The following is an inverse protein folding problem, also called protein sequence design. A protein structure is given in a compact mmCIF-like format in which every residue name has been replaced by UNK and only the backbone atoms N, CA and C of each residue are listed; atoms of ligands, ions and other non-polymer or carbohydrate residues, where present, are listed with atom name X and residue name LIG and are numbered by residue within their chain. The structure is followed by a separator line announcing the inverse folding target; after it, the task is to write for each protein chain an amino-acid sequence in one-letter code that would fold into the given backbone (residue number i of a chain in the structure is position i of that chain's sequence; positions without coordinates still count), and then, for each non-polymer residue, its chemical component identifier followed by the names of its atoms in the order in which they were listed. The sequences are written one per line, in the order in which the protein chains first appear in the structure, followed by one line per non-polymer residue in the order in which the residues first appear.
data_IF_844238298880
#
_entry.id   IF_844238298880
#
_cell.length_a   1.000
_cell.length_b   1.000
_cell.length_c   1.000
_cell.angle_alpha   90.00
_cell.angle_beta   90.00
_cell.angle_gamma   90.00
#
_symmetry.space_group_name_H-M   'P 1'
#
loop_
_entity.id
_entity.type
_entity.pdbx_description
1 polymer ?
#
# COMPACT_ATOMS: atom_id res chain seq x y z
N UNK A 1 0.53 -17.72 -5.12
CA UNK A 1 1.34 -17.46 -6.54
C UNK A 1 1.67 -16.28 -6.70
N UNK A 2 2.71 -16.14 -7.78
CA UNK A 2 2.94 -14.73 -7.75
C UNK A 2 1.90 -14.03 -8.39
N UNK A 3 1.92 -12.38 -7.97
CA UNK A 3 0.33 -12.03 -9.22
C UNK A 3 1.36 -11.10 -10.33
N UNK A 4 1.28 -11.33 -11.22
CA UNK A 4 2.09 -10.81 -12.17
C UNK A 4 1.11 -9.08 -12.53
N UNK A 5 1.49 -8.33 -13.51
CA UNK A 5 0.66 -6.61 -13.92
C UNK A 5 -0.03 -7.64 -14.34
N UNK A 6 0.06 -8.00 -15.16
CA UNK A 6 -1.34 -8.28 -16.34
C UNK A 6 -2.13 -9.33 -15.66
N UNK A 7 -2.20 -9.70 -14.27
CA UNK A 7 -3.30 -10.57 -13.89
C UNK A 7 -4.19 -9.28 -12.97
N UNK A 8 -3.78 -8.14 -13.18
CA UNK A 8 -4.72 -7.02 -12.32
C UNK A 8 -4.96 -5.55 -13.38
N UNK A 9 -4.16 -6.10 -14.74
CA UNK A 9 -5.09 -5.22 -15.18
C UNK A 9 -6.27 -4.68 -16.01
N UNK A 10 -7.28 -5.75 -15.87
CA UNK A 10 -8.80 -5.65 -16.10
C UNK A 10 -9.18 -4.91 -14.75
N UNK A 11 -8.74 -4.55 -13.97
CA UNK A 11 -9.14 -3.30 -12.75
C UNK A 11 -8.88 -1.76 -13.73
N UNK A 12 -7.96 -1.97 -14.41
CA UNK A 12 -7.51 -0.89 -14.47
C UNK A 12 -8.19 -0.23 -16.18
N UNK A 13 -8.49 -1.30 -16.82
CA UNK A 13 -9.38 -1.44 -18.48
C UNK A 13 -10.85 -1.31 -18.22
N UNK A 14 -11.57 -0.51 -18.20
CA UNK A 14 -13.00 -0.41 -18.37
C UNK A 14 -13.46 -1.21 -19.45
N UNK A 15 -12.84 -1.04 -20.37
CA UNK A 15 -13.56 -2.23 -21.91
C UNK A 15 -13.11 -3.36 -21.44
N UNK A 16 -12.72 -3.99 -20.79
CA UNK A 16 -12.39 -5.47 -19.93
C UNK A 16 -13.49 -5.49 -18.96
N UNK A 17 -13.90 -4.96 -18.40
CA UNK A 17 -14.64 -4.87 -17.03
C UNK A 17 -16.34 -5.74 -17.02
N UNK A 18 -16.44 -5.03 -18.73
CA UNK A 18 -17.82 -5.41 -19.01
C UNK A 18 -17.37 -6.87 -19.52
N UNK A 19 -16.85 -7.69 -19.67
CA UNK A 19 -16.44 -8.99 -20.06
C UNK A 19 -16.75 -10.11 -18.66
N UNK A 20 -16.73 -9.79 -17.52
CA UNK A 20 -16.89 -10.29 -16.35
C UNK A 20 -18.17 -10.58 -16.39
N UNK A 21 -18.87 -12.19 -16.00
CA UNK A 21 -20.30 -12.17 -15.99
C UNK A 21 -20.34 -11.99 -14.45
N UNK A 22 -21.84 -11.50 -14.40
CA UNK A 22 -22.65 -11.16 -13.11
C UNK A 22 -22.00 -12.42 -12.39
N UNK A 23 -21.05 -12.34 -11.09
CA UNK A 23 -21.32 -13.17 -10.05
C UNK A 23 -22.72 -13.11 -9.81
N UNK A 24 -23.36 -14.16 -9.45
CA UNK A 24 -24.89 -15.00 -8.77
C UNK A 24 -24.33 -14.43 -7.38
N UNK A 25 -25.27 -13.80 -7.38
CA UNK A 25 -25.45 -13.64 -5.50
C UNK A 25 -26.09 -14.76 -5.37
N UNK A 26 -25.71 -16.22 -4.40
CA UNK A 26 -26.55 -17.27 -4.09
C UNK A 26 -26.47 -16.82 -2.64
N UNK A 27 -27.87 -16.27 -2.38
CA UNK A 27 -28.04 -16.10 -1.28
C UNK A 27 -28.29 -17.47 -0.23
N UNK A 28 -27.35 -17.12 0.68
CA UNK A 28 -26.54 -18.77 1.36
C UNK A 28 -27.66 -18.59 2.66
N UNK A 29 -28.83 -19.31 2.24
CA UNK A 29 -29.82 -19.50 3.63
C UNK A 29 -29.63 -19.85 5.00
N UNK A 30 -28.65 -20.56 5.18
CA UNK A 30 -27.79 -21.21 6.32
C UNK A 30 -27.22 -20.18 6.83
N UNK A 31 -27.50 -19.73 8.28
CA UNK A 31 -26.82 -18.70 9.01
C UNK A 31 -25.69 -19.35 9.91
N UNK A 32 -24.86 -19.60 8.88
CA UNK A 32 -23.39 -19.66 9.76
C UNK A 32 -23.38 -18.83 10.45
N UNK A 33 -22.09 -19.18 11.58
CA UNK A 33 -21.45 -18.33 12.60
C UNK A 33 -20.68 -17.16 11.59
N UNK A 34 -21.28 -15.72 12.15
CA UNK A 34 -20.12 -14.58 11.72
C UNK A 34 -19.67 -14.82 11.36
N UNK A 35 -18.64 -14.36 10.19
CA UNK A 35 -17.30 -13.82 10.23
C UNK A 35 -16.60 -13.49 11.39
N UNK A 36 -16.06 -13.71 12.36
CA UNK A 36 -15.00 -13.63 13.02
C UNK A 36 -14.68 -11.80 12.87
N UNK A 37 -14.78 -10.73 13.75
CA UNK A 37 -14.23 -9.70 13.54
C UNK A 37 -12.23 -10.25 12.73
N UNK A 38 -11.58 -9.49 11.96
CA UNK A 38 -10.25 -9.69 11.22
C UNK A 38 -9.93 -8.87 11.59
N UNK A 39 -8.59 -9.22 12.86
CA UNK A 39 -7.66 -8.65 13.18
C UNK A 39 -6.96 -7.05 12.01
N UNK A 40 -6.95 -6.39 12.83
CA UNK A 40 -6.06 -5.16 11.72
C UNK A 40 -5.07 -5.62 11.06
N UNK A 41 -4.14 -5.01 10.08
CA UNK A 41 -3.20 -5.77 9.36
C UNK A 41 -1.85 -4.86 9.55
N UNK A 42 -0.70 -5.17 9.32
CA UNK A 42 0.22 -3.89 9.66
C UNK A 42 0.96 -3.95 8.09
N UNK A 43 0.97 -2.98 7.66
CA UNK A 43 1.59 -2.89 6.21
C UNK A 43 2.92 -1.74 6.33
N UNK A 44 3.82 -2.31 5.89
CA UNK A 44 5.09 -1.42 6.33
C UNK A 44 5.05 -0.43 4.78
N UNK A 45 5.50 0.70 4.82
CA UNK A 45 5.86 1.25 3.60
C UNK A 45 6.52 2.37 3.84
N UNK A 46 8.40 1.56 2.83
CA UNK A 46 9.56 2.43 3.02
C UNK A 46 9.22 3.67 2.43
N UNK A 47 9.24 4.70 2.90
CA UNK A 47 9.05 6.14 2.37
C UNK A 47 10.21 7.01 3.19
N UNK A 48 11.00 7.80 2.04
CA UNK A 48 11.95 8.83 2.69
C UNK A 48 11.25 9.91 3.25
N UNK A 49 11.48 10.29 4.31
CA UNK A 49 10.95 11.95 4.98
C UNK A 49 10.70 13.31 4.20
N UNK A 50 11.04 13.10 2.71
CA UNK A 50 11.32 14.23 2.00
C UNK A 50 10.68 13.55 0.53
N UNK A 51 10.06 12.31 0.41
CA UNK A 51 9.18 11.88 -0.50
C UNK A 51 7.88 12.29 -0.71
N UNK A 52 7.37 13.44 -0.77
CA UNK A 52 5.75 13.61 -1.03
C UNK A 52 4.91 13.07 -1.72
N UNK A 53 5.17 12.55 -2.70
CA UNK A 53 4.35 11.53 -4.07
C UNK A 53 4.70 10.20 -3.23
N UNK A 54 5.26 9.92 -3.14
CA UNK A 54 5.10 8.29 -2.19
C UNK A 54 4.05 8.32 -1.27
N UNK A 55 4.52 9.66 0.02
CA UNK A 55 3.43 9.49 1.04
C UNK A 55 1.97 10.18 0.83
N UNK A 56 1.82 10.99 -0.47
CA UNK A 56 0.59 11.08 -0.85
C UNK A 56 -0.59 9.95 -1.17
N UNK A 57 0.82 9.05 -1.97
CA UNK A 57 0.03 7.64 -2.28
C UNK A 57 -0.15 7.04 -1.46
N UNK A 58 0.51 6.60 -0.54
CA UNK A 58 0.37 5.93 0.79
C UNK A 58 -1.42 6.52 1.30
N UNK A 59 -1.05 7.78 1.61
CA UNK A 59 -1.84 8.41 2.52
C UNK A 59 -3.84 8.36 1.56
N UNK A 60 -3.90 8.42 0.29
CA UNK A 60 -4.80 8.09 -0.63
C UNK A 60 -5.10 6.63 -0.88
N UNK A 61 -3.91 5.48 -0.70
CA UNK A 61 -4.92 4.31 -0.55
C UNK A 61 -5.34 3.93 0.57
N UNK A 62 -4.55 4.82 1.57
CA UNK A 62 -5.58 4.56 3.20
C UNK A 62 -7.19 5.29 3.45
N UNK A 63 -7.00 6.21 2.26
CA UNK A 63 -8.63 6.98 2.38
C UNK A 63 -9.53 5.77 1.38
N UNK A 64 -9.12 5.62 -0.17
CA UNK A 64 -9.87 4.68 -0.37
C UNK A 64 -10.33 3.75 0.38
N UNK A 65 -9.23 2.74 0.80
CA UNK A 65 -9.71 1.50 2.20
C UNK A 65 -10.95 2.02 2.88
N UNK A 66 -10.53 3.34 3.57
CA UNK A 66 -12.22 3.60 4.44
C UNK A 66 -13.31 4.13 3.58
N UNK A 67 -13.32 4.69 2.42
CA UNK A 67 -14.28 4.50 1.26
C UNK A 67 -15.28 3.07 0.93
N UNK A 68 -13.98 2.56 1.20
CA UNK A 68 -14.56 0.68 1.12
C UNK A 68 -15.45 0.19 2.20
N UNK A 69 -15.14 0.88 3.07
CA UNK A 69 -15.93 0.77 4.32
C UNK A 69 -14.55 0.04 5.36
N UNK A 70 -13.70 -0.11 4.90
CA UNK A 70 -12.75 -0.52 5.81
C UNK A 70 -12.24 0.75 6.58
N UNK A 71 -10.75 0.16 7.72
CA UNK A 71 -10.57 1.30 8.34
C UNK A 71 -8.95 1.91 7.87
N UNK A 72 -8.49 2.60 8.01
CA UNK A 72 -7.24 2.97 7.82
C UNK A 72 -6.52 3.45 9.42
N UNK A 73 -5.22 3.56 9.11
CA UNK A 73 -4.60 4.42 10.23
C UNK A 73 -2.87 4.37 9.02
N UNK A 74 -2.40 5.61 9.30
CA UNK A 74 -1.00 5.70 8.72
C UNK A 74 -0.05 6.09 10.37
N UNK A 75 0.87 5.50 10.34
CA UNK A 75 1.98 5.60 11.08
C UNK A 75 3.04 6.30 11.37
N UNK A 76 3.29 7.78 11.04
CA UNK A 76 4.50 8.20 10.91
C UNK A 76 5.93 8.40 11.78
N UNK A 77 6.91 8.21 11.48
CA UNK A 77 8.21 8.50 12.49
C UNK A 77 7.97 10.39 12.61
N UNK A 78 8.20 11.05 13.52
CA UNK A 78 8.54 12.40 13.29
C UNK A 78 9.66 12.66 12.66
N UNK A 79 9.63 13.17 11.85
CA UNK A 79 10.87 13.59 11.18
C UNK A 79 11.19 15.25 11.27
N UNK A 80 12.29 15.54 11.15
CA UNK A 80 12.65 16.61 11.84
C UNK A 80 12.13 17.79 11.18
N UNK A 81 12.10 18.02 9.94
CA UNK A 81 11.49 18.65 8.90
C UNK A 81 10.83 18.10 7.66
N UNK A 82 9.05 17.99 8.16
CA UNK A 82 8.75 17.43 6.89
C UNK A 82 8.56 18.22 6.00
N UNK A 83 8.11 18.10 4.62
CA UNK A 83 7.69 18.96 3.77
C UNK A 83 6.72 19.62 3.99
N UNK A 84 5.95 20.70 3.94
CA UNK A 84 4.75 21.36 3.91
C UNK A 84 3.83 20.82 3.24
N UNK A 85 4.11 19.96 1.99
CA UNK A 85 3.05 19.18 1.12
C UNK A 85 3.28 17.60 1.96
N UNK A 86 3.60 17.45 2.89
CA UNK A 86 3.43 16.43 3.21
C UNK A 86 1.50 16.14 4.05
N UNK A 87 1.58 14.92 3.74
CA UNK A 87 -0.30 14.85 4.64
C UNK A 87 -0.30 15.17 5.75
N UNK A 88 -0.86 15.94 6.17
CA UNK A 88 -1.12 16.71 7.65
C UNK A 88 -1.61 15.34 8.75
N UNK A 89 -0.81 15.75 10.13
CA UNK A 89 -1.38 14.56 11.06
C UNK A 89 -2.58 14.77 11.49
N UNK A 90 -3.27 13.87 11.77
CA UNK A 90 -4.47 13.95 12.79
C UNK A 90 -5.61 13.71 11.97
N UNK A 91 -6.91 13.03 12.19
CA UNK A 91 -7.86 12.90 11.43
C UNK A 91 -8.58 13.50 9.93
N UNK A 92 -8.75 12.89 8.98
CA UNK A 92 -8.76 13.32 7.43
C UNK A 92 -9.98 13.20 7.47
N UNK A 93 -10.01 12.96 6.19
CA UNK A 93 -11.45 12.71 5.50
C UNK A 93 -11.57 11.41 5.70
N UNK A 94 -13.73 11.51 5.94
CA UNK A 94 -14.20 10.00 6.11
C UNK A 94 -13.38 9.12 7.56
N UNK A 95 -12.74 9.43 8.78
CA UNK A 95 -12.12 8.89 9.12
C UNK A 95 -10.59 8.02 9.49
N UNK A 96 -10.03 8.62 8.18
CA UNK A 96 -9.04 8.28 7.83
C UNK A 96 -7.60 8.82 8.59
N UNK A 97 -7.12 8.37 9.29
CA UNK A 97 -5.59 8.54 10.19
C UNK A 97 -4.37 8.97 9.85
N UNK A 98 -4.01 10.36 10.15
CA UNK A 98 -2.44 10.16 10.03
C UNK A 98 -1.82 10.59 11.51
N UNK A 99 -1.21 9.73 12.36
CA UNK A 99 -0.74 9.64 13.04
C UNK A 99 0.81 9.49 13.25
N UNK A 100 1.07 10.81 14.00
CA UNK A 100 2.90 10.70 13.98
C UNK A 100 3.42 10.09 15.64
N UNK A 101 4.06 9.56 15.51
CA UNK A 101 4.98 8.58 16.35
C UNK A 101 6.32 9.23 16.49
N UNK A 102 6.97 9.29 17.70
CA UNK A 102 8.15 9.80 18.44
C UNK A 102 8.64 8.62 18.52
N UNK A 103 9.09 7.08 17.57
CA UNK A 103 9.75 6.10 17.01
C UNK A 103 11.07 6.57 16.28
N UNK A 104 12.11 6.33 17.05
CA UNK A 104 13.82 6.32 16.25
C UNK A 104 14.17 5.45 15.84
N UNK A 105 13.81 4.35 15.79
CA UNK A 105 13.99 3.08 15.07
C UNK A 105 12.70 1.73 15.00
N UNK A 106 13.45 1.10 14.39
CA UNK A 106 12.36 -0.22 13.93
C UNK A 106 11.50 -0.66 14.67
N UNK A 107 12.74 -0.67 16.00
CA UNK A 107 11.70 -1.66 17.46
C UNK A 107 10.42 -0.86 18.12
N UNK A 108 11.01 0.47 18.32
CA UNK A 108 10.16 1.85 18.62
C UNK A 108 8.96 1.45 18.06
N UNK A 109 9.04 2.28 16.61
CA UNK A 109 7.76 1.55 15.11
C UNK A 109 7.13 0.73 15.64
N UNK A 110 7.85 -0.96 15.81
CA UNK A 110 7.03 -1.85 15.81
C UNK A 110 6.29 -1.95 17.01
N UNK A 111 6.43 -1.19 17.98
CA UNK A 111 5.94 -1.34 19.64
C UNK A 111 4.59 -0.10 19.31
N UNK A 112 4.92 0.87 18.57
CA UNK A 112 4.08 2.23 18.33
C UNK A 112 2.92 1.50 17.67
N UNK A 113 3.27 0.59 16.36
CA UNK A 113 2.41 0.30 15.79
C UNK A 113 1.45 -1.37 16.22
N UNK A 114 2.35 -2.00 17.06
CA UNK A 114 1.23 -2.80 18.01
C UNK A 114 0.10 -2.41 19.19
N UNK A 115 0.30 -1.00 19.60
CA UNK A 115 -0.09 -0.31 20.22
C UNK A 115 -1.27 -0.20 19.86
N UNK A 116 -1.23 0.55 18.49
CA UNK A 116 -2.19 1.02 17.70
C UNK A 116 -3.02 -0.28 17.39
N UNK A 117 -2.76 -1.44 16.99
CA UNK A 117 -3.75 -2.86 16.68
C UNK A 117 -4.10 -3.43 17.82
N UNK A 118 -3.48 -3.47 19.20
CA UNK A 118 -4.45 -3.13 20.01
C UNK A 118 -5.19 -2.25 20.53
N UNK A 119 -5.57 -1.53 20.45
CA UNK A 119 -5.97 -0.30 20.73
C UNK A 119 -7.62 -0.54 20.11
N UNK A 120 -7.63 -0.37 18.48
CA UNK A 120 -8.38 -1.02 17.62
C UNK A 120 -9.28 -2.38 17.55
N UNK A 121 -8.15 -3.07 18.22
CA UNK A 121 -8.97 -4.45 17.93
C UNK A 121 -10.35 -4.43 19.29
N UNK A 122 -10.35 -3.46 20.32
CA UNK A 122 -11.23 -3.19 21.04
C UNK A 122 -12.40 -2.69 20.73
N UNK A 123 -12.24 -1.92 19.83
CA UNK A 123 -13.46 -1.11 19.30
C UNK A 123 -14.63 -1.40 18.70
N UNK A 124 -14.60 -2.32 17.41
CA UNK A 124 -15.46 -2.59 16.45
C UNK A 124 -14.66 -3.62 15.47
N UNK A 125 -15.88 -4.34 14.88
CA UNK A 125 -15.74 -5.37 13.71
C UNK A 125 -15.19 -5.50 12.17
N UNK A 126 -14.85 -4.14 12.09
CA UNK A 126 -14.53 -3.78 10.55
C UNK A 126 -12.69 -4.27 10.46
N UNK A 127 -12.55 -4.59 9.38
CA UNK A 127 -11.28 -4.64 9.00
C UNK A 127 -10.60 -3.30 8.93
N UNK A 128 -9.64 -3.66 9.50
CA UNK A 128 -8.18 -2.14 9.74
C UNK A 128 -6.91 -2.49 9.12
N UNK A 129 -6.91 -1.50 7.97
CA UNK A 129 -5.30 -1.63 8.22
C UNK A 129 -4.65 -0.33 8.59
N UNK A 130 -3.48 -0.72 9.24
CA UNK A 130 -2.60 -0.37 9.83
C UNK A 130 -0.69 0.30 8.66
N UNK A 131 -1.00 1.01 7.91
CA UNK A 131 0.35 1.88 7.13
C UNK A 131 1.02 2.06 7.93
N UNK A 132 2.66 1.45 8.07
CA UNK A 132 3.76 1.78 8.84
C UNK A 132 4.86 2.60 7.85
N UNK A 133 4.69 4.04 8.40
CA UNK A 133 6.05 4.22 7.22
C UNK A 133 7.22 4.04 7.91
N UNK A 134 8.15 3.41 7.23
CA UNK A 134 9.83 3.15 7.31
C UNK A 134 10.06 3.88 6.69
N UNK A 135 11.36 4.59 7.57
CA UNK A 135 12.50 5.71 6.60
C UNK A 135 13.01 4.58 6.14
N UNK A 136 13.81 4.57 5.17
CA UNK A 136 15.04 3.15 4.21
C UNK A 136 16.01 3.07 4.96
N UNK A 137 16.31 4.40 5.40
CA UNK A 137 17.69 4.12 6.23
C UNK A 137 17.72 3.41 7.76
N UNK A 138 16.62 3.08 8.16
CA UNK A 138 16.57 2.11 9.36
C UNK A 138 16.42 0.75 8.67
N UNK A 139 15.78 0.48 7.68
CA UNK A 139 16.47 -0.97 6.69
C UNK A 139 17.89 -0.95 6.72
N UNK A 140 18.58 -0.07 6.44
CA UNK A 140 20.19 -0.39 6.58
C UNK A 140 20.66 -0.44 7.61
N UNK A 141 20.52 0.51 8.52
CA UNK A 141 21.07 0.43 10.07
C UNK A 141 20.82 -0.96 10.94
N UNK A 142 19.74 -1.67 10.82
CA UNK A 142 19.19 -2.36 11.95
C UNK A 142 19.09 -4.12 11.37
N UNK A 143 19.72 -5.11 11.74
CA UNK A 143 19.66 -6.75 11.20
C UNK A 143 18.41 -7.17 11.56
N UNK A 144 17.88 -6.99 12.74
CA UNK A 144 16.85 -7.73 13.14
C UNK A 144 15.35 -7.97 12.95
N UNK A 145 14.83 -8.97 12.62
CA UNK A 145 13.84 -9.17 11.71
C UNK A 145 12.63 -8.24 12.13
N UNK A 146 11.97 -7.70 11.53
CA UNK A 146 10.61 -6.86 12.33
C UNK A 146 9.40 -7.72 11.71
N UNK A 147 8.76 -7.74 12.11
CA UNK A 147 6.96 -7.93 11.87
C UNK A 147 6.58 -6.78 10.78
N UNK A 148 6.84 -5.98 10.87
CA UNK A 148 6.51 -4.23 10.33
C UNK A 148 6.68 -4.90 9.00
N UNK A 149 8.02 -5.74 8.22
CA UNK A 149 8.39 -6.13 7.01
C UNK A 149 7.17 -7.19 6.79
N UNK A 150 6.62 -7.86 7.25
CA UNK A 150 5.84 -9.45 6.98
C UNK A 150 4.74 -9.12 5.84
N UNK A 151 4.56 -7.83 5.48
CA UNK A 151 3.41 -7.19 4.13
C UNK A 151 4.00 -5.97 4.26
N UNK A 152 4.93 -5.62 2.84
CA UNK A 152 5.53 -4.47 2.46
C UNK A 152 4.66 -3.74 0.86
N UNK A 153 4.31 -2.27 1.13
CA UNK A 153 4.43 -1.93 -0.01
C UNK A 153 4.95 -0.93 -0.82
N UNK A 154 5.67 -1.00 -2.02
CA UNK A 154 6.87 -0.23 -2.60
C UNK A 154 6.03 0.41 -3.53
N UNK A 155 5.98 1.64 -3.87
CA UNK A 155 5.76 2.92 -4.98
C UNK A 155 7.19 3.09 -5.38
N UNK A 156 6.97 3.05 -6.68
CA UNK A 156 8.51 3.27 -7.94
C UNK A 156 8.23 3.78 -9.29
N UNK A 157 8.59 4.47 -9.81
CA UNK A 157 8.76 4.79 -11.12
C UNK A 157 9.26 3.93 -11.96
N UNK A 158 8.89 4.23 -12.90
CA UNK A 158 9.73 3.51 -14.53
C UNK A 158 11.00 3.86 -14.94
N UNK A 159 11.74 4.72 -14.17
CA UNK A 159 13.15 5.02 -13.94
C UNK A 159 13.80 4.01 -13.78
N UNK A 160 14.99 3.89 -14.26
CA UNK A 160 15.68 2.92 -13.89
C UNK A 160 16.63 3.28 -12.56
N UNK A 161 16.77 4.52 -12.24
CA UNK A 161 17.52 4.52 -10.97
C UNK A 161 16.24 4.30 -9.94
N UNK A 162 15.07 4.42 -10.20
CA UNK A 162 14.05 4.31 -9.19
C UNK A 162 13.78 3.00 -9.14
N UNK A 163 13.60 1.85 -10.17
CA UNK A 163 13.87 0.76 -9.90
C UNK A 163 14.94 -0.21 -8.98
N UNK A 164 15.87 0.49 -9.37
CA UNK A 164 17.32 -0.30 -8.63
C UNK A 164 17.33 0.08 -7.36
N UNK A 165 16.61 1.34 -6.71
CA UNK A 165 16.52 1.59 -5.51
C UNK A 165 15.53 0.67 -4.97
N UNK A 166 14.33 0.41 -5.60
CA UNK A 166 13.33 -0.15 -5.27
C UNK A 166 13.74 -1.62 -4.98
N UNK A 167 14.89 -2.28 -6.13
CA UNK A 167 15.54 -3.93 -6.05
C UNK A 167 16.23 -3.98 -4.63
N UNK A 168 16.97 -2.48 -4.38
CA UNK A 168 17.83 -2.86 -3.22
C UNK A 168 16.56 -2.71 -1.74
N UNK A 169 15.91 -2.06 -2.12
CA UNK A 169 14.73 -2.10 -0.97
C UNK A 169 14.17 -3.32 -0.65
N UNK A 170 13.70 -3.63 -1.81
CA UNK A 170 13.15 -5.68 -1.53
C UNK A 170 14.04 -6.66 -1.49
N UNK A 171 15.33 -6.37 -1.46
CA UNK A 171 16.88 -7.18 -1.23
C UNK A 171 17.06 -7.32 0.21
N UNK A 172 16.15 -6.06 0.89
CA UNK A 172 16.91 -5.64 2.14
C UNK A 172 15.53 -6.00 3.10
N UNK A 173 14.40 -5.89 2.68
CA UNK A 173 13.26 -6.66 3.37
C UNK A 173 13.45 -8.11 3.26
N UNK A 174 13.40 -9.25 2.06
CA UNK A 174 13.30 -10.01 2.17
C UNK A 174 15.08 -10.71 3.37
N UNK A 175 16.09 -10.13 3.11
CA UNK A 175 16.88 -10.82 4.07
C UNK A 175 16.23 -10.67 5.50
N UNK A 176 15.84 -9.29 5.72
CA UNK A 176 15.72 -9.28 7.10
C UNK A 176 14.38 -10.45 7.75
N UNK A 177 13.59 -10.51 6.80
CA UNK A 177 11.95 -10.81 6.75
C UNK A 177 11.86 -11.93 5.92
N UNK A 178 12.74 -13.50 6.00
CA UNK A 178 12.69 -14.06 4.30
C UNK A 178 10.99 -14.48 4.06
N UNK A 179 10.03 -13.82 4.94
CA UNK A 179 8.31 -14.88 4.61
C UNK A 179 7.94 -13.36 4.11
N UNK A 180 8.79 -11.98 4.12
CA UNK A 180 7.70 -10.95 3.60
C UNK A 180 7.48 -10.99 2.38
N UNK A 181 5.91 -10.52 2.31
CA UNK A 181 5.29 -10.66 0.95
C UNK A 181 5.66 -8.93 0.50
N UNK A 182 5.97 -8.66 -0.69
CA UNK A 182 6.36 -7.54 -1.14
C UNK A 182 5.58 -6.99 -1.92
N UNK A 183 4.73 -6.16 -2.37
CA UNK A 183 4.02 -5.51 -2.95
C UNK A 183 4.58 -4.04 -4.08
N UNK A 184 4.17 -4.17 -5.35
CA UNK A 184 4.87 -2.85 -5.79
C UNK A 184 3.67 -2.27 -6.67
N UNK A 185 3.55 -1.06 -6.57
CA UNK A 185 2.75 -0.23 -7.63
C UNK A 185 3.99 0.76 -8.09
N UNK A 186 3.69 0.86 -9.77
CA UNK A 186 4.66 1.60 -10.42
C UNK A 186 3.62 2.94 -10.84
N UNK A 187 4.43 3.72 -10.54
CA UNK A 187 3.80 5.47 -10.40
C UNK A 187 4.32 6.41 -11.95
N UNK A 188 3.87 6.97 -12.17
CA UNK A 188 4.32 8.26 -13.38
C UNK A 188 4.74 7.55 -14.78
N UNK A 189 4.41 6.11 -14.95
CA UNK A 189 4.33 6.09 -16.28
C UNK A 189 3.38 6.51 -17.26
N UNK A 190 4.36 6.98 -18.51
CA UNK A 190 3.36 7.68 -19.61
C UNK A 190 2.50 6.46 -20.56
N UNK A 191 2.73 5.26 -20.52
CA UNK A 191 2.00 4.40 -21.11
C UNK A 191 1.84 2.95 -19.85
N UNK A 192 0.66 2.03 -20.52
CA UNK A 192 0.41 1.35 -19.44
C UNK A 192 1.56 0.09 -19.95
N UNK A 193 2.06 -0.24 -21.45
CA UNK A 193 3.13 -1.09 -21.56
C UNK A 193 4.59 -0.41 -21.01
N UNK A 194 4.59 0.92 -20.84
CA UNK A 194 6.10 1.22 -19.80
C UNK A 194 5.99 0.46 -18.78
N UNK A 195 4.77 0.59 -17.75
CA UNK A 195 4.46 0.00 -16.22
C UNK A 195 4.95 -1.31 -16.38
N UNK A 196 4.74 -2.11 -17.32
CA UNK A 196 4.03 -3.46 -17.39
C UNK A 196 5.93 -3.49 -17.92
N UNK A 197 6.78 -3.22 -18.61
CA UNK A 197 8.01 -3.51 -18.84
C UNK A 197 9.10 -3.48 -17.46
N UNK A 198 8.37 -2.28 -17.13
CA UNK A 198 9.23 -1.96 -15.54
C UNK A 198 8.68 -2.83 -14.21
N UNK A 199 7.63 -3.11 -14.42
CA UNK A 199 7.46 -4.23 -13.47
C UNK A 199 8.35 -5.65 -13.35
N UNK A 200 8.21 -5.98 -14.78
CA UNK A 200 8.43 -7.51 -15.36
C UNK A 200 10.15 -7.32 -15.11
N UNK A 201 10.95 -5.76 -15.38
CA UNK A 201 11.61 -5.82 -15.32
C UNK A 201 12.72 -6.28 -13.82
N UNK A 202 11.68 -6.05 -13.12
CA UNK A 202 11.52 -5.27 -11.69
C UNK A 202 11.41 -7.22 -10.86
N UNK A 203 10.27 -7.46 -11.43
CA UNK A 203 10.34 -9.38 -11.04
C UNK A 203 11.64 -10.38 -11.19
N UNK A 204 11.77 -9.87 -12.36
CA UNK A 204 12.49 -10.95 -12.86
C UNK A 204 13.91 -10.91 -12.71
N UNK A 205 14.41 -9.17 -12.02
CA UNK A 205 16.04 -9.17 -11.15
C UNK A 205 15.58 -9.40 -9.35
N UNK A 206 14.75 -9.29 -8.85
CA UNK A 206 14.22 -9.58 -7.80
C UNK A 206 14.05 -11.35 -7.71
N UNK A 207 13.52 -11.43 -8.76
CA UNK A 207 13.71 -13.30 -8.70
C UNK A 207 15.04 -13.84 -8.87
N UNK A 208 15.62 -13.35 -9.67
CA UNK A 208 17.05 -13.41 -9.93
C UNK A 208 18.21 -13.43 -8.91
N UNK A 209 18.06 -12.38 -8.02
CA UNK A 209 19.09 -11.93 -6.96
C UNK A 209 18.83 -12.21 -5.85
N UNK A 210 17.27 -12.49 -5.44
CA UNK A 210 16.94 -12.85 -4.32
C UNK A 210 15.91 -14.28 -4.20
N UNK A 211 15.69 -14.44 -5.51
CA UNK A 211 14.76 -15.63 -5.19
C UNK A 211 13.40 -15.64 -5.13
N UNK A 212 13.17 -14.33 -4.63
CA UNK A 212 11.78 -13.47 -4.55
C UNK A 212 10.60 -13.27 -5.41
N UNK A 213 9.68 -13.64 -5.48
CA UNK A 213 8.61 -12.68 -6.38
C UNK A 213 8.04 -11.69 -5.56
N UNK A 214 7.73 -10.87 -6.79
CA UNK A 214 7.33 -9.42 -6.24
C UNK A 214 5.65 -9.48 -7.18
N UNK A 215 5.11 -9.13 -5.95
CA UNK A 215 3.43 -9.02 -6.08
C UNK A 215 3.27 -7.36 -6.77
N UNK A 216 2.36 -7.44 -8.38
CA UNK A 216 2.07 -6.13 -8.44
C UNK A 216 0.27 -5.55 -7.99
N UNK A 217 0.21 -4.28 -7.57
CA UNK A 217 -0.51 -3.75 -7.19
C UNK A 217 -1.31 -2.60 -8.02
N UNK A 218 -0.69 -3.08 -9.17
CA UNK A 218 -0.61 -2.55 -10.64
C UNK A 218 -0.28 -0.96 -11.05
N UNK A 219 -0.88 0.13 -11.47
CA UNK A 219 0.23 1.35 -12.29
C UNK A 219 -0.64 2.20 -11.70
N UNK A 220 0.14 3.83 -11.47
CA UNK A 220 -0.60 5.24 -11.36
C UNK A 220 -0.09 5.86 -12.66
N UNK A 221 -1.02 5.95 -13.20
CA UNK A 221 -0.80 6.66 -14.51
C UNK A 221 -0.27 8.47 -14.32
N UNK A 222 0.52 8.52 -14.93
CA UNK A 222 1.48 10.10 -14.73
C UNK A 222 -0.36 11.54 -14.85
N UNK A 223 -0.33 11.90 -14.17
CA UNK A 223 -1.87 12.68 -14.07
C UNK A 223 -1.31 14.19 -13.50
N UNK A 224 -1.66 14.62 -13.86
CA UNK A 224 -1.76 16.32 -13.38
C UNK A 224 -2.14 16.67 -12.07
N UNK A 225 -3.78 15.48 -11.86
CA UNK A 225 -4.76 15.79 -10.94
C UNK A 225 -3.92 15.26 -9.38
N UNK A 226 -3.28 14.25 -9.46
CA UNK A 226 -2.27 14.50 -8.64
C UNK A 226 -1.55 14.77 -7.88
N UNK A 227 -0.55 15.96 -8.73
CA UNK A 227 -0.05 16.88 -8.14
C UNK A 227 -0.58 18.05 -7.77
N UNK A 228 -1.77 18.55 -7.94
CA UNK A 228 -3.39 19.84 -7.40
C UNK A 228 -3.88 19.05 -6.52
N UNK A 229 -4.14 17.84 -6.17
CA UNK A 229 -4.30 17.38 -5.10
C UNK A 229 -2.97 17.38 -4.00
N UNK A 230 -2.15 16.84 -3.90
CA UNK A 230 -0.81 17.18 -3.29
C UNK A 230 -1.10 18.48 -2.94
N UNK A 231 -0.73 19.48 -3.48
CA UNK A 231 -0.79 20.88 -3.44
C UNK A 231 -1.57 21.80 -2.55
N UNK A 232 -2.90 20.81 -2.99
CA UNK A 232 -4.62 20.78 -2.22
C UNK A 232 -4.72 20.92 -0.90
N UNK A 233 -3.63 20.01 -0.41
CA UNK A 233 -3.62 18.96 0.68
C UNK A 233 -5.00 18.22 0.68
N UNK A 234 -5.42 17.68 -0.41
CA UNK A 234 -6.47 17.01 -0.26
C UNK A 234 -6.28 15.79 -1.02
N UNK A 235 -7.20 14.57 -0.47
CA UNK A 235 -7.48 13.36 -1.16
C UNK A 235 -7.75 13.04 -2.28
N UNK A 236 -6.88 12.68 -4.06
CA UNK A 236 -7.32 12.84 -4.96
C UNK A 236 -8.82 12.10 -5.23
N UNK A 237 -9.19 11.18 -4.90
CA UNK A 237 -10.35 10.58 -4.78
C UNK A 237 -11.45 10.79 -4.55
N UNK A 238 -11.58 12.10 -3.51
CA UNK A 238 -12.29 13.22 -2.72
C UNK A 238 -11.97 14.44 -4.16
N UNK A 239 -10.92 14.85 -4.51
CA UNK A 239 -10.51 15.91 -5.14
C UNK A 239 -11.35 15.67 -6.68
N UNK A 240 -10.80 14.76 -7.20
CA UNK A 240 -10.63 14.58 -8.56
C UNK A 240 -11.15 12.88 -8.77
N UNK A 241 -12.47 12.33 -8.13
CA UNK A 241 -12.93 11.25 -8.15
C UNK A 241 -12.73 10.31 -9.30
N UNK A 242 -13.16 11.17 -11.11
CA UNK A 242 -12.87 10.58 -12.35
C UNK A 242 -11.26 10.85 -12.91
N UNK A 243 -10.50 11.05 -12.09
CA UNK A 243 -9.31 10.98 -12.54
C UNK A 243 -8.79 9.79 -12.69
N UNK A 244 -7.92 9.66 -13.79
CA UNK A 244 -7.11 7.96 -13.94
C UNK A 244 -6.48 7.81 -12.86
N UNK A 245 -5.68 8.91 -12.12
CA UNK A 245 -4.82 7.84 -11.04
C UNK A 245 -5.56 7.46 -10.09
N UNK A 246 -7.31 8.58 -9.49
CA UNK A 246 -8.39 8.05 -8.30
C UNK A 246 -8.68 6.83 -8.55
N UNK A 247 -8.96 6.29 -9.45
CA UNK A 247 -9.50 5.44 -10.34
C UNK A 247 -8.31 4.25 -9.54
N UNK A 248 -7.05 4.26 -10.10
CA UNK A 248 -6.23 3.23 -9.95
C UNK A 248 -5.93 3.09 -8.67
N UNK A 249 -5.65 4.20 -7.84
CA UNK A 249 -5.71 4.51 -6.11
C UNK A 249 -6.48 3.31 -5.61
N UNK A 250 -7.82 3.40 -5.63
CA UNK A 250 -8.82 2.52 -5.20
C UNK A 250 -8.51 1.54 -5.84
N UNK A 251 -8.38 0.93 -7.20
CA UNK A 251 -7.93 -0.46 -7.51
C UNK A 251 -6.98 -1.21 -6.16
N UNK A 252 -5.79 -0.39 -5.99
CA UNK A 252 -4.52 -0.47 -5.55
C UNK A 252 -4.77 -0.79 -4.14
N UNK A 253 -6.27 -0.24 -3.77
CA UNK A 253 -6.68 -0.58 -1.90
C UNK A 253 -7.58 -1.90 -2.41
N UNK A 254 -8.82 -1.92 -3.30
CA UNK A 254 -9.24 -3.30 -3.46
C UNK A 254 -8.23 -4.57 -3.49
N UNK A 255 -7.19 -4.46 -4.06
CA UNK A 255 -7.05 -5.55 -4.47
C UNK A 255 -5.70 -5.82 -3.09
N UNK A 256 -5.54 -4.78 -2.16
CA UNK A 256 -4.80 -4.88 -1.48
C UNK A 256 -5.58 -5.55 0.04
N UNK A 257 -6.74 -5.15 0.34
CA UNK A 257 -7.82 -5.98 0.88
C UNK A 257 -8.07 -7.33 0.35
N UNK A 258 -8.41 -7.86 -0.88
CA UNK A 258 -8.39 -8.86 -1.35
C UNK A 258 -7.59 -9.49 -1.08
N UNK A 259 -6.04 -9.38 -0.68
CA UNK A 259 -4.94 -10.52 -0.77
C UNK A 259 -5.01 -10.43 0.92
N UNK A 260 -5.47 -9.30 1.84
CA UNK A 260 -5.12 -9.63 2.99
C UNK A 260 -6.44 -10.66 3.80
N UNK A 261 -7.82 -10.24 2.67
CA UNK A 261 -8.59 -11.70 3.02
C UNK A 261 -8.12 -13.15 2.88
N UNK A 262 -7.31 -13.13 1.76
CA UNK A 262 -7.00 -14.64 1.27
C UNK A 262 -5.52 -15.29 2.28
N UNK A 263 -5.29 -14.22 2.84
CA UNK A 263 -3.96 -14.90 3.47
C UNK A 263 -4.71 -15.36 5.09
N UNK A 264 -5.82 -15.06 5.39
CA UNK A 264 -6.47 -15.56 6.46
C UNK A 264 -7.06 -17.45 6.18
N UNK A 265 -6.89 -17.29 4.94
CA UNK A 265 -7.80 -19.03 4.37
C UNK A 265 -6.91 -19.69 4.20
N UNK A 266 -5.64 -19.71 3.93
CA UNK A 266 -4.19 -20.59 4.14
C UNK A 266 -3.29 -20.57 5.72
#
# INVERSE_FOLDING_TARGET
MARNLSDVLHYFDPELAEKTPDAIRVDDPDGGPSPRPRAPRLVGVPIGGRDVVRAAFAWNVAVEIVRLGGRAVILSPDDASPSPLWPQAGTGPLDAELRPTLAKDLESLHRAARDTLATRDQTRDEEGVVFVRIPPAWLSAERTPSALLNWTLLFTSSEPVKLQETLELARTIGERQPEARVGVTIHGAQSRGEAENAFDHLARASRRNTGRDLRSYGLLVDDLEVYRAIVAQRPIGLAHPQSPAARALRDVAELLISDMREDVRD
#
